data_IF_129225215305
#
_entry.id   IF_129225215305
#
_cell.length_a   1.000
_cell.length_b   1.000
_cell.length_c   1.000
_cell.angle_alpha   90.00
_cell.angle_beta   90.00
_cell.angle_gamma   90.00
#
_symmetry.space_group_name_H-M   'P 1'
#
loop_
_entity.id
_entity.type
_entity.pdbx_description
1 polymer ?
#
# COMPACT_ATOMS: atom_id res chain seq x y z
N UNK A 1 20.21 -6.02 -2.92
CA UNK A 1 18.86 -5.44 -2.08
C UNK A 1 17.71 -5.30 -2.73
N UNK A 2 16.86 -6.56 -2.66
CA UNK A 2 15.75 -6.51 -3.10
C UNK A 2 14.34 -6.14 -2.10
N UNK A 3 13.09 -5.19 -3.26
CA UNK A 3 12.19 -4.43 -2.81
C UNK A 3 11.09 -4.98 -3.16
N UNK A 4 10.56 -4.93 -1.95
CA UNK A 4 9.10 -5.56 -2.60
C UNK A 4 8.16 -4.61 -2.43
N UNK A 5 7.56 -3.88 -3.98
CA UNK A 5 7.09 -2.63 -4.18
C UNK A 5 5.51 -3.36 -4.41
N UNK A 6 4.69 -2.85 -3.35
CA UNK A 6 2.71 -3.41 -3.05
C UNK A 6 2.31 -2.11 -3.73
N UNK A 7 1.21 -2.34 -4.69
CA UNK A 7 0.32 -1.40 -5.48
C UNK A 7 -0.84 -2.08 -5.77
N UNK A 8 -2.08 -1.45 -5.39
CA UNK A 8 -3.12 -1.52 -6.09
C UNK A 8 -3.07 -1.39 -7.96
N UNK A 9 -2.61 -0.47 -8.40
CA UNK A 9 -2.16 -0.08 -10.02
C UNK A 9 -1.16 -0.65 -10.41
N UNK A 10 -1.07 -1.17 -11.42
CA UNK A 10 0.46 -1.04 -12.25
C UNK A 10 0.01 -1.43 -13.96
N UNK A 11 0.74 -1.45 -15.10
CA UNK A 11 0.46 -1.29 -16.27
C UNK A 11 0.19 -2.35 -16.63
N UNK A 12 -0.68 -2.86 -17.84
CA UNK A 12 -1.50 -1.78 -18.41
C UNK A 12 -2.61 -0.87 -17.75
N UNK A 13 -2.44 -0.98 -16.42
CA UNK A 13 -4.46 -0.94 -15.87
C UNK A 13 -3.65 0.51 -14.88
N UNK A 14 -3.63 1.40 -15.03
CA UNK A 14 -3.45 2.70 -14.34
C UNK A 14 -4.42 3.64 -14.62
N UNK A 15 -5.09 4.09 -13.00
CA UNK A 15 -6.32 4.93 -13.81
C UNK A 15 -6.62 6.08 -12.61
N UNK A 16 -4.93 5.80 -11.32
CA UNK A 16 -4.93 7.43 -10.69
C UNK A 16 -3.65 7.80 -10.87
N UNK A 17 -3.33 8.41 -10.32
CA UNK A 17 -1.68 9.21 -9.72
C UNK A 17 -0.62 8.31 -9.17
N UNK A 18 -1.39 7.57 -7.45
CA UNK A 18 -0.53 6.36 -7.20
C UNK A 18 0.05 5.39 -8.25
N UNK A 19 -0.64 5.06 -9.33
CA UNK A 19 -0.48 4.31 -10.57
C UNK A 19 0.74 4.69 -11.27
N UNK A 20 0.55 5.96 -11.50
CA UNK A 20 1.66 6.88 -12.39
C UNK A 20 2.77 6.77 -11.55
N UNK A 21 2.79 7.07 -10.15
CA UNK A 21 3.84 7.35 -9.35
C UNK A 21 4.77 5.85 -9.28
N UNK A 22 4.13 5.25 -9.18
CA UNK A 22 4.63 3.40 -8.26
C UNK A 22 5.20 3.41 -9.82
N UNK A 23 4.81 3.42 -11.18
CA UNK A 23 5.37 3.19 -12.58
C UNK A 23 6.66 3.85 -12.81
N UNK A 24 7.03 5.07 -12.52
CA UNK A 24 8.00 6.18 -12.69
C UNK A 24 9.04 5.30 -11.71
N UNK A 25 8.58 5.42 -10.39
CA UNK A 25 9.42 5.00 -9.53
C UNK A 25 10.34 3.58 -9.21
N UNK A 26 9.38 2.80 -9.75
CA UNK A 26 9.77 1.49 -10.01
C UNK A 26 10.45 1.25 -11.03
N UNK A 27 10.87 1.92 -12.45
CA UNK A 27 11.52 2.36 -13.58
C UNK A 27 12.99 2.50 -13.21
N UNK A 28 13.08 4.07 -12.30
CA UNK A 28 14.45 4.36 -11.74
C UNK A 28 14.65 3.22 -10.77
N UNK A 29 14.03 2.52 -9.59
CA UNK A 29 14.73 1.84 -8.66
C UNK A 29 15.14 0.62 -9.21
N UNK A 30 14.60 0.40 -10.63
CA UNK A 30 15.49 -1.08 -11.23
C UNK A 30 16.95 -0.91 -11.80
N UNK A 31 17.20 0.62 -11.74
CA UNK A 31 18.50 0.43 -11.95
C UNK A 31 19.76 0.88 -11.00
N UNK A 32 19.03 0.68 -9.76
CA UNK A 32 19.72 0.43 -8.43
C UNK A 32 19.48 -0.48 -7.94
N UNK A 33 18.41 -1.19 -7.76
CA UNK A 33 18.51 -2.11 -7.12
C UNK A 33 17.24 -3.22 -7.68
N UNK A 34 17.11 -5.21 -7.31
CA UNK A 34 15.89 -5.54 -7.51
C UNK A 34 14.80 -5.15 -7.08
N UNK A 35 13.57 -5.00 -7.93
CA UNK A 35 12.64 -4.54 -7.56
C UNK A 35 11.17 -5.98 -8.09
N UNK A 36 10.51 -6.38 -6.83
CA UNK A 36 9.36 -7.21 -7.33
C UNK A 36 8.30 -6.21 -7.19
N UNK A 37 7.27 -6.48 -8.25
CA UNK A 37 6.34 -5.72 -7.99
C UNK A 37 4.85 -6.48 -7.86
N UNK A 38 4.27 -6.30 -6.86
CA UNK A 38 3.00 -7.09 -6.38
C UNK A 38 1.62 -6.03 -6.48
N UNK A 39 1.07 -6.08 -7.96
CA UNK A 39 0.05 -5.28 -7.97
C UNK A 39 -1.71 -6.38 -7.97
N UNK A 40 -2.82 -6.14 -7.95
CA UNK A 40 -4.10 -5.93 -8.43
C UNK A 40 -3.91 -6.07 -9.91
N UNK A 41 -5.53 -6.81 -10.08
CA UNK A 41 -5.78 -6.72 -11.45
C UNK A 41 -5.55 -8.15 -12.58
N UNK A 42 -5.59 -7.66 -14.25
CA UNK A 42 -5.98 -8.54 -14.77
C UNK A 42 -4.37 -9.71 -15.01
N UNK A 43 -3.88 -10.72 -15.03
CA UNK A 43 -2.89 -11.36 -15.28
C UNK A 43 -1.91 -10.53 -16.09
N UNK A 44 -0.32 -10.18 -15.70
CA UNK A 44 0.51 -9.51 -16.62
C UNK A 44 2.01 -9.89 -16.30
N UNK A 45 3.00 -9.87 -17.90
CA UNK A 45 4.38 -10.77 -16.66
C UNK A 45 5.41 -9.54 -16.42
N UNK A 46 4.81 -8.55 -16.12
CA UNK A 46 5.64 -7.29 -16.00
C UNK A 46 5.16 -7.26 -14.07
N UNK A 47 5.00 -7.56 -13.23
CA UNK A 47 4.35 -7.72 -12.24
C UNK A 47 3.55 -9.19 -11.25
N UNK A 48 3.86 -9.31 -10.43
CA UNK A 48 2.96 -10.40 -9.72
C UNK A 48 1.71 -10.10 -9.41
N UNK A 49 0.09 -10.95 -10.00
CA UNK A 49 -0.80 -9.90 -9.73
C UNK A 49 -1.31 -11.35 -8.81
N UNK A 50 -2.14 -10.25 -7.99
CA UNK A 50 -3.00 -11.05 -6.75
C UNK A 50 -4.25 -10.97 -6.58
N UNK A 51 -4.99 -11.72 -6.81
CA UNK A 51 -6.35 -11.56 -7.03
C UNK A 51 -6.87 -12.29 -5.41
N UNK A 52 -8.06 -11.58 -5.16
CA UNK A 52 -9.03 -11.85 -3.80
C UNK A 52 -9.22 -13.32 -4.17
N UNK A 53 -9.55 -13.43 -2.83
CA UNK A 53 -10.18 -15.26 -2.57
C UNK A 53 -11.73 -15.54 -3.40
N UNK A 54 -11.37 -16.22 -4.54
CA UNK A 54 -12.78 -16.53 -4.95
C UNK A 54 -14.11 -16.76 -4.13
N UNK A 55 -14.20 -17.42 -2.99
CA UNK A 55 -15.03 -17.25 -2.14
C UNK A 55 -15.90 -16.17 -1.17
N UNK A 56 -14.89 -14.97 -2.14
CA UNK A 56 -14.97 -13.36 -1.49
C UNK A 56 -16.07 -12.73 -2.21
N UNK A 57 -16.60 -13.35 -3.98
CA UNK A 57 -16.85 -12.82 -4.85
C UNK A 57 -18.45 -12.25 -4.67
N UNK A 58 -18.75 -11.17 -4.85
CA UNK A 58 -19.73 -10.35 -4.27
C UNK A 58 -19.96 -9.79 -2.18
N UNK A 59 -18.37 -9.92 -2.17
CA UNK A 59 -18.31 -9.23 -0.65
C UNK A 59 -18.15 -8.11 -0.54
N UNK A 60 -18.00 -7.28 0.49
CA UNK A 60 -17.66 -5.88 0.65
C UNK A 60 -15.82 -5.99 -0.35
N UNK A 61 -16.49 -4.94 -0.66
CA UNK A 61 -14.57 -4.23 -1.58
C UNK A 61 -13.69 -4.33 -0.85
N UNK A 62 -13.50 -4.09 1.05
CA UNK A 62 -12.68 -3.96 1.93
C UNK A 62 -12.02 -5.48 2.14
N UNK A 63 -12.88 -6.36 2.19
CA UNK A 63 -12.87 -7.87 2.49
C UNK A 63 -11.95 -8.23 1.36
N UNK A 64 -12.29 -8.23 0.06
CA UNK A 64 -11.95 -8.32 -1.23
C UNK A 64 -10.48 -7.88 -1.19
N UNK A 65 -9.96 -6.70 -1.30
CA UNK A 65 -9.37 -5.99 -1.36
C UNK A 65 -8.07 -6.84 0.14
N UNK A 66 -8.62 -7.46 1.34
CA UNK A 66 -7.52 -7.73 2.28
C UNK A 66 -6.96 -8.83 1.98
N UNK A 67 -8.17 -9.81 1.11
CA UNK A 67 -7.78 -10.93 0.66
C UNK A 67 -6.57 -11.21 -0.48
N UNK A 68 -6.37 -10.04 -1.20
CA UNK A 68 -5.62 -9.49 -2.21
C UNK A 68 -4.48 -9.35 -1.32
N UNK A 69 -4.36 -8.91 -0.45
CA UNK A 69 -2.99 -8.16 0.57
C UNK A 69 -2.55 -9.26 1.32
N UNK A 70 -3.43 -10.09 1.64
CA UNK A 70 -2.96 -11.55 2.63
C UNK A 70 -2.20 -12.31 1.28
N UNK A 71 -2.20 -11.90 0.12
CA UNK A 71 -1.54 -13.09 -1.01
C UNK A 71 -0.23 -12.36 -0.95
N UNK A 72 -0.12 -10.87 -1.28
CA UNK A 72 1.02 -9.97 -1.66
C UNK A 72 2.02 -10.29 -0.26
N UNK A 73 1.44 -10.03 1.21
CA UNK A 73 1.89 -10.22 2.60
C UNK A 73 3.37 -11.77 2.21
N UNK A 74 2.16 -12.52 1.71
CA UNK A 74 2.78 -14.21 1.73
C UNK A 74 4.24 -14.18 0.68
N UNK A 75 3.59 -13.58 -0.71
CA UNK A 75 4.61 -13.54 -1.31
C UNK A 75 5.65 -12.32 -1.32
N UNK A 76 5.79 -11.06 -0.33
CA UNK A 76 7.00 -10.49 -0.23
C UNK A 76 8.20 -11.91 0.37
N UNK A 77 8.15 -13.13 0.92
CA UNK A 77 9.17 -13.76 1.52
C UNK A 77 10.48 -13.70 0.82
N UNK A 78 11.85 -13.29 1.25
CA UNK A 78 12.90 -12.67 1.02
C UNK A 78 13.70 -11.17 0.13
N UNK A 79 12.43 -10.96 0.49
CA UNK A 79 12.18 -9.29 0.35
C UNK A 79 13.32 -8.47 1.43
N UNK A 80 14.43 -7.48 1.21
CA UNK A 80 15.20 -6.72 2.76
C UNK A 80 14.28 -5.95 2.78
N UNK A 81 13.02 -5.50 2.21
CA UNK A 81 12.35 -4.08 2.36
C UNK A 81 11.07 -4.40 1.53
N UNK A 82 9.95 -3.94 2.23
CA UNK A 82 8.67 -3.63 1.27
C UNK A 82 7.77 -2.33 1.43
N UNK A 83 7.84 -2.11 0.21
CA UNK A 83 7.54 -0.88 -0.61
C UNK A 83 5.94 -0.72 -0.15
N UNK A 84 4.73 -0.38 0.68
CA UNK A 84 3.52 -0.20 0.01
C UNK A 84 3.02 1.22 -0.74
N UNK A 85 1.56 1.22 -1.10
CA UNK A 85 1.06 2.66 -1.95
C UNK A 85 -0.13 2.38 -1.01
N UNK A 86 -0.87 3.31 -0.81
CA UNK A 86 -2.03 3.54 -0.22
C UNK A 86 -2.33 2.89 1.10
N UNK A 87 -3.68 2.67 1.32
CA UNK A 87 -4.86 1.52 2.23
C UNK A 87 -4.64 0.38 1.41
N UNK A 88 -4.95 0.21 0.13
CA UNK A 88 -4.79 -0.67 -0.64
C UNK A 88 -3.88 -1.77 -0.42
N UNK A 89 -2.72 -1.16 -0.06
CA UNK A 89 -1.77 -2.61 0.12
C UNK A 89 -1.09 -1.94 1.79
N UNK A 90 -1.14 -1.61 2.05
CA UNK A 90 -0.36 -0.92 3.55
C UNK A 90 -0.49 -1.93 4.60
N UNK A 91 -1.93 -2.93 4.18
CA UNK A 91 -1.39 -3.89 5.60
C UNK A 91 -0.97 -5.07 5.00
N UNK A 92 -0.70 -4.88 4.10
CA UNK A 92 0.37 -6.15 2.90
C UNK A 92 1.32 -5.70 3.79
N UNK A 93 1.89 -4.20 3.56
CA UNK A 93 3.43 -3.83 3.77
C UNK A 93 3.48 -4.18 5.15
N UNK A 94 2.44 -4.23 6.37
CA UNK A 94 2.56 -3.96 7.25
C UNK A 94 2.79 -5.44 7.80
N UNK A 95 1.83 -6.55 7.83
CA UNK A 95 1.86 -8.01 7.48
C UNK A 95 3.26 -8.55 7.37
N UNK A 96 4.12 -8.12 6.20
CA UNK A 96 5.30 -8.58 6.10
C UNK A 96 6.30 -8.04 6.74
N UNK A 97 6.45 -7.07 6.87
CA UNK A 97 7.40 -6.65 7.72
C UNK A 97 7.20 -7.19 9.47
N UNK A 98 6.43 -7.72 9.90
CA UNK A 98 5.93 -8.24 11.15
C UNK A 98 6.16 -9.98 10.79
N UNK A 99 6.25 -10.36 9.77
CA UNK A 99 6.08 -11.83 9.38
C UNK A 99 7.95 -12.28 9.25
N UNK A 100 8.28 -11.20 8.28
CA UNK A 100 9.60 -11.21 7.60
C UNK A 100 10.72 -10.42 8.72
N UNK A 101 10.55 -9.34 9.20
CA UNK A 101 11.15 -8.84 10.31
C UNK A 101 11.89 -7.95 9.39
N UNK A 102 11.36 -7.39 8.11
CA UNK A 102 12.12 -6.48 7.66
C UNK A 102 11.33 -4.85 7.16
N UNK A 103 11.99 -3.96 7.20
CA UNK A 103 11.44 -2.50 7.33
C UNK A 103 10.51 -2.64 5.91
N UNK A 104 9.49 -1.50 6.54
CA UNK A 104 7.72 -1.35 6.08
C UNK A 104 8.07 0.32 5.56
N UNK A 105 8.30 0.99 4.29
CA UNK A 105 8.17 1.44 3.73
C UNK A 105 6.60 1.90 3.06
N UNK A 106 6.00 3.37 3.40
CA UNK A 106 4.33 3.50 3.12
C UNK A 106 4.74 4.85 2.28
N UNK A 107 4.14 4.70 1.17
CA UNK A 107 3.87 6.20 0.35
C UNK A 107 2.18 6.47 0.49
N UNK A 108 1.97 7.66 1.36
CA UNK A 108 0.62 8.27 1.26
C UNK A 108 0.14 8.81 -0.22
N UNK A 109 -0.56 8.40 -0.52
CA UNK A 109 -1.21 9.37 -2.05
C UNK A 109 -2.18 9.67 -1.71
N UNK A 110 -2.86 9.40 -0.36
CA UNK A 110 -4.52 9.68 -0.18
C UNK A 110 -4.55 9.25 1.29
N UNK A 111 -5.49 9.58 2.23
CA UNK A 111 -5.61 9.17 3.49
C UNK A 111 -7.32 9.24 3.78
N UNK A 112 -7.51 8.20 3.75
CA UNK A 112 -9.23 7.45 4.82
C UNK A 112 -9.61 8.71 5.50
N UNK A 113 -9.39 8.73 6.32
CA UNK A 113 -9.92 10.10 7.03
C UNK A 113 -10.22 11.28 6.50
N UNK A 114 -9.37 11.81 5.44
CA UNK A 114 -9.36 13.00 4.37
C UNK A 114 -10.47 13.12 3.46
N UNK A 115 -11.18 11.84 3.49
CA UNK A 115 -12.04 10.95 2.55
C UNK A 115 -13.01 10.59 3.58
N UNK A 116 -14.08 11.13 3.85
CA UNK A 116 -15.12 10.92 4.26
C UNK A 116 -16.24 10.24 4.26
N UNK A 117 -16.63 10.87 2.66
CA UNK A 117 -17.56 10.50 1.67
C UNK A 117 -17.29 9.09 1.13
N UNK A 118 -16.28 8.57 1.31
CA UNK A 118 -16.08 7.00 1.00
C UNK A 118 -17.05 5.74 2.18
N UNK A 119 -17.12 6.34 3.31
CA UNK A 119 -18.02 5.77 4.59
C UNK A 119 -19.65 5.28 3.52
N UNK A 120 -20.09 6.60 2.76
CA UNK A 120 -21.13 5.76 1.75
C UNK A 120 -20.75 5.08 0.40
N UNK A 121 -19.78 5.45 0.51
CA UNK A 121 -19.45 4.13 -1.06
C UNK A 121 -19.41 2.99 -0.61
N UNK A 122 -18.24 2.92 0.90
CA UNK A 122 -18.06 1.52 1.19
C UNK A 122 -19.11 0.76 2.57
N UNK A 123 -20.01 1.14 2.98
CA UNK A 123 -20.31 1.12 3.99
C UNK A 123 -19.79 1.13 5.27
N UNK A 124 -19.76 -0.37 5.87
CA UNK A 124 -18.49 -0.80 6.89
C UNK A 124 -17.64 -1.35 6.74
N UNK A 125 -17.48 -1.39 5.17
CA UNK A 125 -15.36 -1.04 4.80
C UNK A 125 -14.86 -0.06 5.12
N UNK A 126 -15.86 0.81 4.86
CA UNK A 126 -14.94 2.26 5.36
C UNK A 126 -14.32 2.25 6.85
N UNK A 127 -14.97 1.57 7.69
CA UNK A 127 -14.01 1.47 9.02
C UNK A 127 -12.91 0.22 8.83
N UNK A 128 -12.72 -0.68 8.07
CA UNK A 128 -11.90 -1.63 7.83
C UNK A 128 -11.14 -0.83 7.02
N UNK A 129 -10.94 -0.12 6.17
CA UNK A 129 -10.15 0.67 5.15
C UNK A 129 -9.00 1.62 6.09
N UNK A 130 -9.94 2.32 6.95
CA UNK A 130 -9.47 3.12 7.86
C UNK A 130 -8.42 2.95 8.92
N UNK A 131 -9.05 1.44 9.45
CA UNK A 131 -8.48 0.52 10.43
C UNK A 131 -6.60 0.10 9.82
N UNK A 132 -6.92 -0.70 8.58
CA UNK A 132 -6.21 -0.62 7.92
C UNK A 132 -4.95 0.03 7.60
N UNK A 133 -4.92 1.28 7.25
CA UNK A 133 -4.33 2.41 7.10
C UNK A 133 -3.61 2.59 8.07
N UNK A 134 -4.52 2.67 9.62
CA UNK A 134 -4.13 3.08 10.40
C UNK A 134 -2.92 2.28 10.87
N UNK A 135 -3.26 1.34 11.09
CA UNK A 135 -2.19 0.32 11.41
C UNK A 135 -0.96 0.54 10.45
N UNK A 136 -1.29 0.47 8.88
CA UNK A 136 0.13 0.33 8.71
C UNK A 136 1.15 1.90 8.76
N UNK A 137 0.57 2.89 8.56
CA UNK A 137 0.69 4.41 8.84
C UNK A 137 1.62 4.25 10.10
N UNK A 138 0.44 3.73 10.96
CA UNK A 138 1.43 4.11 12.59
C UNK A 138 2.75 3.07 13.02
N UNK A 139 2.71 1.85 12.22
CA UNK A 139 3.57 0.98 12.46
C UNK A 139 4.96 1.22 11.35
N UNK A 140 4.76 1.81 10.51
CA UNK A 140 5.51 1.69 9.14
C UNK A 140 6.98 2.40 9.91
N UNK A 141 8.33 2.08 9.44
CA UNK A 141 9.67 2.41 9.52
C UNK A 141 9.74 3.70 9.03
N UNK A 142 9.04 3.77 8.24
CA UNK A 142 9.19 5.11 7.24
C UNK A 142 7.74 5.35 6.87
N UNK A 143 7.31 6.81 6.43
CA UNK A 143 5.93 6.99 5.89
C UNK A 143 6.78 8.21 4.63
N UNK A 144 6.45 7.76 3.48
CA UNK A 144 6.61 8.95 2.25
C UNK A 144 5.47 9.71 2.02
N UNK A 145 5.41 11.24 2.08
CA UNK A 145 4.35 11.67 2.12
C UNK A 145 4.42 12.60 0.49
N UNK A 146 3.37 12.48 -0.58
CA UNK A 146 4.17 13.23 -1.92
C UNK A 146 3.92 14.98 -2.14
N UNK A 147 3.55 15.23 -0.59
CA UNK A 147 3.89 17.12 -0.47
C UNK A 147 3.74 17.46 1.07
N UNK A 148 4.54 18.47 0.72
CA UNK A 148 4.33 19.03 2.33
C UNK A 148 2.84 18.78 3.10
N UNK A 149 1.29 19.11 1.87
CA UNK A 149 0.51 19.14 2.48
C UNK A 149 -0.05 17.46 2.46
N UNK A 150 0.40 16.74 2.44
CA UNK A 150 0.22 15.18 2.57
C UNK A 150 1.01 14.55 4.18
N UNK A 151 2.19 15.67 4.16
CA UNK A 151 3.36 15.13 5.24
C UNK A 151 2.20 15.77 6.56
N UNK A 152 1.70 16.90 6.74
CA UNK A 152 0.75 17.52 7.57
C UNK A 152 -0.11 16.90 7.91
N UNK A 153 -1.26 16.58 6.69
CA UNK A 153 -2.34 15.31 6.96
C UNK A 153 -2.19 14.65 7.74
N UNK A 154 -1.40 13.42 7.05
CA UNK A 154 -0.84 12.30 7.90
C UNK A 154 -0.04 12.26 9.56
N UNK A 155 0.34 13.16 9.94
CA UNK A 155 0.71 13.81 11.16
C UNK A 155 -0.39 14.34 11.94
N UNK A 156 -1.51 15.39 11.49
CA UNK A 156 -2.98 15.48 12.08
C UNK A 156 -3.83 14.08 12.06
N UNK A 157 -3.70 13.33 11.08
CA UNK A 157 -4.39 12.17 11.08
C UNK A 157 -3.95 10.75 11.75
N UNK A 158 -2.70 10.60 12.25
CA UNK A 158 -2.01 10.10 12.73
C UNK A 158 -1.13 10.32 13.99
N UNK A 159 -1.51 10.66 15.43
CA UNK A 159 -0.72 11.48 16.16
C UNK A 159 0.40 10.90 16.94
N UNK A 160 -0.22 9.34 16.50
CA UNK A 160 0.55 8.37 17.05
C UNK A 160 1.60 7.79 16.36
N UNK A 161 1.95 8.46 14.90
CA UNK A 161 3.45 8.25 14.49
C UNK A 161 4.00 9.35 14.74
N UNK A 162 5.51 8.77 15.42
CA UNK A 162 6.74 9.49 14.76
C UNK A 162 6.90 10.70 13.91
N UNK A 163 6.81 12.00 14.36
CA UNK A 163 7.29 12.48 12.41
C UNK A 163 8.95 12.63 12.09
N UNK A 164 9.26 11.96 12.56
CA UNK A 164 10.75 12.05 12.44
C UNK A 164 10.88 10.73 11.15
N UNK A 165 9.54 10.12 11.31
CA UNK A 165 9.72 8.97 10.44
C UNK A 165 8.80 9.55 8.81
N UNK A 166 7.94 10.82 9.17
CA UNK A 166 7.55 11.31 7.58
C UNK A 166 8.96 11.73 7.05
N UNK A 167 8.66 11.70 5.84
CA UNK A 167 9.85 12.18 4.57
C UNK A 167 9.01 12.87 4.09
N UNK A 168 9.10 13.86 3.21
CA UNK A 168 8.38 14.90 2.09
C UNK A 168 9.84 14.09 0.77
N UNK A 169 8.72 13.96 -0.43
CA UNK A 169 9.66 13.53 -1.58
C UNK A 169 8.73 14.21 -2.97
#
# INVERSE_FOLDING_TARGET
MRVAMMTREYPPEVYGGAGVHVTELAAQLKALCEVDIHCMGAPRDTAQVHDPDPALRGANAALTTLSAELRMANAAAGADVVHSHTWYTGLAGHLAAELYGVPHILTAHSLEPRRPWKAEQLGGGYRISSWSEKNAVEYADAVIAVSEGMAKDVLDAYPRLDPSRVHVV
#
